data_IF_993899548299
#
_entry.id   IF_993899548299
#
_cell.length_a   1.000
_cell.length_b   1.000
_cell.length_c   1.000
_cell.angle_alpha   90.00
_cell.angle_beta   90.00
_cell.angle_gamma   90.00
#
_symmetry.space_group_name_H-M   'P 1'
#
loop_
_entity.id
_entity.type
_entity.pdbx_description
1 polymer ?
#
# COMPACT_ATOMS: atom_id res chain seq x y z
N UNK A 1 -4.37 26.88 -21.62
CA UNK A 1 -3.29 25.61 -20.51
C UNK A 1 -4.13 25.32 -19.34
N UNK A 2 -5.64 26.01 -19.00
CA UNK A 2 -5.90 26.21 -17.76
C UNK A 2 -7.59 25.98 -18.20
N UNK A 3 -7.67 25.07 -18.76
CA UNK A 3 -9.44 24.42 -19.29
C UNK A 3 -9.71 22.75 -19.37
N UNK A 4 -8.19 22.56 -20.22
CA UNK A 4 -7.59 20.73 -19.96
C UNK A 4 -7.22 20.48 -18.92
N UNK A 5 -6.76 21.33 -17.97
CA UNK A 5 -6.16 20.96 -16.98
C UNK A 5 -6.53 20.83 -16.07
N UNK A 6 -7.38 21.67 -15.98
CA UNK A 6 -9.08 22.35 -14.87
C UNK A 6 -9.75 21.00 -14.96
N UNK A 7 -10.30 19.84 -16.40
CA UNK A 7 -11.47 19.00 -16.90
C UNK A 7 -10.27 17.98 -16.14
N UNK A 8 -8.58 17.79 -16.51
CA UNK A 8 -8.32 16.55 -15.57
C UNK A 8 -8.37 16.27 -14.17
N UNK A 9 -7.72 17.34 -13.71
CA UNK A 9 -7.96 17.59 -12.23
C UNK A 9 -9.35 17.39 -11.53
N UNK A 10 -10.62 17.36 -12.55
CA UNK A 10 -11.47 17.85 -11.91
C UNK A 10 -12.26 16.44 -12.06
N UNK A 11 -11.97 15.37 -13.24
CA UNK A 11 -12.64 13.52 -13.47
C UNK A 11 -11.84 13.23 -12.65
N UNK A 12 -11.20 13.19 -11.82
CA UNK A 12 -10.92 12.40 -10.39
C UNK A 12 -11.56 12.44 -9.22
N UNK A 13 -12.31 13.70 -9.25
CA UNK A 13 -13.39 14.31 -7.90
C UNK A 13 -14.34 13.32 -7.56
N UNK A 14 -14.76 12.87 -6.39
CA UNK A 14 -15.66 12.12 -6.18
C UNK A 14 -16.92 12.76 -6.19
N UNK A 15 -17.08 14.13 -5.71
CA UNK A 15 -18.37 14.68 -5.95
C UNK A 15 -19.10 15.00 -7.53
N UNK A 16 -18.22 14.82 -8.56
CA UNK A 16 -18.61 15.39 -9.49
C UNK A 16 -18.55 14.06 -10.40
N UNK A 17 -17.79 12.83 -9.99
CA UNK A 17 -18.16 11.38 -10.73
C UNK A 17 -19.83 11.10 -10.49
N UNK A 18 -20.00 11.33 -9.32
CA UNK A 18 -21.92 11.26 -8.77
C UNK A 18 -22.83 12.21 -9.70
N UNK A 19 -22.30 12.94 -9.97
CA UNK A 19 -23.08 14.44 -10.71
C UNK A 19 -24.09 14.63 -11.94
N UNK A 20 -23.37 13.07 -12.37
CA UNK A 20 -24.41 12.80 -13.76
C UNK A 20 -24.22 13.71 -14.46
N UNK A 21 -23.55 14.28 -15.02
CA UNK A 21 -22.63 15.36 -15.75
C UNK A 21 -22.32 15.28 -17.29
N UNK A 22 -22.85 13.92 -18.21
CA UNK A 22 -22.67 13.85 -19.39
C UNK A 22 -21.37 13.31 -19.61
N UNK A 23 -20.34 13.39 -18.69
CA UNK A 23 -18.54 13.06 -19.30
C UNK A 23 -18.38 11.83 -18.47
N UNK A 24 -17.42 11.53 -18.79
CA UNK A 24 -16.38 10.38 -18.33
C UNK A 24 -16.20 10.43 -16.92
N UNK A 25 -16.21 11.40 -16.42
CA UNK A 25 -16.24 11.50 -14.64
C UNK A 25 -16.14 9.85 -13.76
N UNK A 26 -17.65 9.40 -13.90
CA UNK A 26 -17.60 8.34 -13.48
C UNK A 26 -16.72 7.29 -13.66
N UNK A 27 -16.12 6.89 -15.22
CA UNK A 27 -15.29 5.79 -15.31
C UNK A 27 -13.65 6.41 -14.80
N UNK A 28 -13.31 7.86 -15.04
CA UNK A 28 -12.12 8.38 -14.14
C UNK A 28 -12.25 7.93 -12.88
N UNK A 29 -13.23 8.12 -11.92
CA UNK A 29 -13.33 7.45 -10.56
C UNK A 29 -13.17 6.29 -10.51
N UNK A 30 -13.38 5.17 -11.45
CA UNK A 30 -13.37 3.87 -11.26
C UNK A 30 -12.22 3.69 -11.61
N UNK A 31 -11.54 4.20 -12.25
CA UNK A 31 -10.06 3.60 -12.34
C UNK A 31 -9.12 4.21 -11.27
N UNK A 32 -9.58 5.13 -10.51
CA UNK A 32 -8.49 5.46 -9.44
C UNK A 32 -8.89 4.61 -8.56
N UNK A 33 -9.87 4.14 -8.35
CA UNK A 33 -10.47 3.03 -7.42
C UNK A 33 -10.23 2.04 -7.45
N UNK A 34 -9.29 1.42 -8.54
CA UNK A 34 -9.38 -0.16 -9.13
C UNK A 34 -7.62 0.08 -8.43
N UNK A 35 -7.25 1.33 -9.00
CA UNK A 35 -6.04 1.97 -9.07
C UNK A 35 -5.48 1.53 -7.24
N UNK A 36 -6.11 2.16 -6.01
CA UNK A 36 -6.31 2.28 -4.52
C UNK A 36 -5.96 0.71 -4.45
N UNK A 37 -6.83 -0.22 -4.95
CA UNK A 37 -7.10 -1.52 -4.92
C UNK A 37 -5.71 -2.10 -5.06
N UNK A 38 -5.17 -1.75 -6.41
CA UNK A 38 -3.83 -2.13 -6.86
C UNK A 38 -2.45 -1.98 -5.91
N UNK A 39 -2.86 -0.74 -5.50
CA UNK A 39 -1.67 -0.23 -4.36
C UNK A 39 -1.38 -0.77 -2.90
N UNK A 40 -2.82 -0.95 -2.24
CA UNK A 40 -2.81 -2.04 -1.43
C UNK A 40 -2.31 -3.73 -1.27
N UNK A 41 -2.63 -4.06 -2.26
CA UNK A 41 -1.90 -5.47 -3.31
C UNK A 41 -0.49 -5.26 -2.94
N UNK A 42 0.16 -4.92 -2.91
CA UNK A 42 1.62 -4.56 -3.24
C UNK A 42 2.24 -4.63 -1.36
N UNK A 43 1.63 -4.39 -0.57
CA UNK A 43 1.52 -4.41 0.81
C UNK A 43 1.56 -6.19 1.07
N UNK A 44 0.62 -6.98 0.23
CA UNK A 44 0.41 -8.33 0.53
C UNK A 44 2.09 -9.37 -0.11
N UNK A 45 2.72 -8.83 -1.01
CA UNK A 45 3.83 -9.01 -1.11
C UNK A 45 5.01 -8.86 -0.29
N UNK A 46 5.16 -7.64 0.27
CA UNK A 46 5.53 -7.34 1.66
C UNK A 46 5.53 -8.48 2.50
N UNK A 47 4.13 -8.88 3.01
CA UNK A 47 3.64 -9.59 3.90
C UNK A 47 4.55 -10.82 4.18
N UNK A 48 4.00 -11.29 2.89
CA UNK A 48 5.59 -12.89 2.06
C UNK A 48 6.85 -12.74 2.54
N UNK A 49 7.62 -11.59 2.04
CA UNK A 49 8.90 -11.83 2.87
C UNK A 49 9.07 -11.38 4.28
N UNK A 50 8.27 -10.69 4.83
CA UNK A 50 8.20 -11.08 6.11
C UNK A 50 7.92 -12.26 7.06
N UNK A 51 6.93 -13.00 6.28
CA UNK A 51 6.60 -14.22 6.73
C UNK A 51 7.56 -15.38 6.38
N UNK A 52 8.32 -15.45 5.63
CA UNK A 52 9.60 -15.98 5.13
C UNK A 52 10.82 -15.46 6.23
N UNK A 53 10.95 -14.29 6.72
CA UNK A 53 11.87 -14.13 7.53
C UNK A 53 11.88 -14.32 8.89
N UNK A 54 10.23 -14.45 9.31
CA UNK A 54 9.64 -14.56 10.77
C UNK A 54 10.23 -16.27 10.71
N UNK A 55 9.89 -17.30 9.59
CA UNK A 55 10.06 -18.64 9.60
C UNK A 55 11.73 -18.98 9.90
N UNK A 56 12.68 -18.26 9.37
CA UNK A 56 13.88 -18.39 9.26
C UNK A 56 14.31 -18.08 10.57
N UNK A 57 13.76 -16.84 11.11
CA UNK A 57 13.86 -16.50 12.81
C UNK A 57 13.39 -17.84 13.49
N UNK A 58 12.24 -18.55 13.47
CA UNK A 58 12.08 -19.50 14.37
C UNK A 58 13.36 -20.51 14.15
N UNK A 59 13.26 -21.28 12.80
CA UNK A 59 14.55 -22.22 12.87
C UNK A 59 15.70 -21.48 12.94
N UNK A 60 15.92 -20.74 13.69
CA UNK A 60 17.62 -19.92 14.00
C UNK A 60 17.07 -19.88 15.63
N UNK A 61 16.56 -19.98 16.22
CA UNK A 61 15.97 -19.99 17.36
C UNK A 61 16.08 -21.22 18.06
N UNK A 62 15.09 -22.28 17.17
CA UNK A 62 15.02 -23.75 17.82
C UNK A 62 16.02 -24.98 17.42
N UNK A 63 17.45 -24.11 16.59
CA UNK A 63 18.38 -24.61 16.47
C UNK A 63 19.70 -24.04 17.42
N UNK A 64 19.37 -22.98 17.69
CA UNK A 64 20.49 -22.64 18.92
C UNK A 64 19.21 -21.12 19.94
N UNK A 65 18.66 -22.09 21.30
CA UNK A 65 17.53 -21.84 21.82
C UNK A 65 19.17 -20.06 22.77
N UNK A 66 19.75 -20.17 23.11
CA UNK A 66 20.41 -19.55 23.56
C UNK A 66 20.46 -17.86 22.73
N UNK A 67 20.75 -18.16 21.47
CA UNK A 67 20.45 -16.67 20.62
C UNK A 67 19.54 -15.99 20.49
N UNK A 68 18.07 -16.70 21.59
CA UNK A 68 16.79 -15.76 21.38
C UNK A 68 16.94 -14.59 21.16
N UNK A 69 17.22 -14.05 22.25
CA UNK A 69 16.76 -12.79 22.17
C UNK A 69 17.90 -11.69 21.22
N UNK A 70 18.88 -11.98 20.76
CA UNK A 70 19.81 -11.35 19.75
C UNK A 70 18.86 -11.53 17.96
N UNK A 71 18.67 -12.57 18.04
CA UNK A 71 18.10 -13.64 16.70
C UNK A 71 16.30 -12.22 16.60
N UNK A 72 15.99 -11.97 18.20
CA UNK A 72 14.60 -11.47 17.69
C UNK A 72 15.08 -9.78 17.62
N UNK A 73 15.91 -9.43 18.38
CA UNK A 73 16.30 -7.92 17.97
C UNK A 73 16.32 -7.84 16.69
N UNK A 74 17.50 -8.58 15.98
CA UNK A 74 17.62 -8.12 14.48
C UNK A 74 16.69 -8.45 13.66
N UNK A 75 15.66 -9.33 14.31
CA UNK A 75 14.40 -9.47 13.01
C UNK A 75 13.31 -8.36 13.31
N UNK A 76 12.86 -8.29 14.23
CA UNK A 76 12.12 -6.76 14.95
C UNK A 76 12.46 -5.14 14.13
N UNK A 77 14.22 -5.49 14.39
CA UNK A 77 14.62 -4.05 13.09
C UNK A 77 14.58 -4.12 11.62
N UNK A 78 14.57 -5.37 11.71
CA UNK A 78 14.37 -5.69 9.89
C UNK A 78 12.81 -5.54 9.33
N UNK A 79 12.29 -6.19 10.24
CA UNK A 79 10.50 -6.02 9.98
C UNK A 79 10.27 -4.27 9.94
N UNK A 80 10.85 -3.46 11.18
CA UNK A 80 10.36 -2.35 11.01
C UNK A 80 10.75 -1.58 9.99
N UNK A 81 11.70 -1.73 9.74
CA UNK A 81 12.28 -1.22 8.56
C UNK A 81 11.40 -1.84 6.83
N UNK A 82 11.24 -3.08 6.67
CA UNK A 82 10.44 -3.77 6.07
C UNK A 82 9.16 -3.20 5.99
N UNK A 83 8.41 -3.11 7.00
CA UNK A 83 7.12 -2.27 6.86
C UNK A 83 7.15 -0.79 6.41
N UNK A 84 8.25 -0.05 6.41
CA UNK A 84 7.62 0.83 5.71
C UNK A 84 7.25 1.24 4.02
N UNK A 85 7.75 0.00 3.59
CA UNK A 85 7.15 -0.36 2.00
C UNK A 85 5.72 -0.68 2.11
N UNK A 86 5.38 -1.18 3.00
CA UNK A 86 3.74 -1.78 3.28
C UNK A 86 3.16 -0.37 3.87
N UNK A 87 3.29 0.34 4.60
CA UNK A 87 3.09 1.67 4.73
C UNK A 87 2.81 2.89 3.40
N UNK A 88 3.72 2.33 3.01
CA UNK A 88 3.65 3.42 1.22
C UNK A 88 2.69 3.21 0.47
N UNK A 89 2.64 1.55 0.60
CA UNK A 89 0.93 1.40 -0.79
C UNK A 89 -0.28 1.83 0.22
N UNK A 90 -0.10 1.71 1.62
CA UNK A 90 -0.97 2.11 2.36
C UNK A 90 -1.71 3.80 1.75
N UNK A 91 -0.40 3.92 2.48
CA UNK A 91 -0.89 5.74 2.19
C UNK A 91 -1.12 6.25 0.54
N UNK A 92 -0.56 5.70 -0.53
CA UNK A 92 -0.86 6.14 -1.86
C UNK A 92 -2.56 5.43 -1.84
N UNK A 93 -3.06 4.40 -1.60
CA UNK A 93 -4.06 4.11 -1.81
C UNK A 93 -5.15 4.76 -0.88
N UNK A 94 -4.79 5.43 0.62
CA UNK A 94 -5.47 6.20 1.18
C UNK A 94 -5.60 7.95 0.42
N UNK A 95 -4.27 7.91 -0.56
CA UNK A 95 -4.68 9.32 -1.03
C UNK A 95 -5.43 8.87 -2.28
N UNK A 96 -5.43 8.15 -2.85
CA UNK A 96 -6.22 7.91 -3.97
C UNK A 96 -7.76 7.69 -3.52
N UNK A 97 -8.79 7.66 -2.67
CA UNK A 97 -9.33 7.19 -1.78
C UNK A 97 -10.03 8.66 -1.12
N UNK A 98 -8.91 9.41 -0.70
CA UNK A 98 -9.22 10.63 0.17
C UNK A 98 -9.06 11.82 -0.20
N UNK A 99 -8.14 12.15 -1.69
CA UNK A 99 -7.29 12.96 -2.39
C UNK A 99 -7.55 13.22 -4.02
#
# INVERSE_FOLDING_TARGET
MNEKLNLLINAFDQDKANAGSGLNYPFAYGLTMLGAGLAIAGAGLVSIGQGMAVAKACEAIGKNPESASKVRGVLILGLAIVETASIYCLIIALLLIFV
#
